data_IF_734115745716
#
_entry.id   IF_734115745716
#
_cell.length_a   1.000
_cell.length_b   1.000
_cell.length_c   1.000
_cell.angle_alpha   90.00
_cell.angle_beta   90.00
_cell.angle_gamma   90.00
#
_symmetry.space_group_name_H-M   'P 1'
#
loop_
_entity.id
_entity.type
_entity.pdbx_description
1 polymer ?
#
# COMPACT_ATOMS: atom_id res chain seq x y z
N UNK A 1 -7.57 -19.65 2.53
CA UNK A 1 -6.87 -18.43 2.78
C UNK A 1 -5.31 -19.31 2.05
N UNK A 2 -4.90 -18.49 1.37
CA UNK A 2 -3.29 -18.88 0.65
C UNK A 2 -2.00 -18.86 1.58
N UNK A 3 -2.37 -17.65 2.69
CA UNK A 3 -1.22 -17.12 3.51
C UNK A 3 -1.16 -18.29 4.85
N UNK A 4 0.01 -18.74 5.32
CA UNK A 4 -0.68 -18.98 7.10
C UNK A 4 0.18 -18.00 8.07
N UNK A 5 -1.41 -17.65 8.47
CA UNK A 5 -1.04 -16.39 9.34
C UNK A 5 0.18 -16.67 10.96
N UNK A 6 0.47 -17.74 10.84
CA UNK A 6 1.32 -18.14 12.31
C UNK A 6 3.14 -17.56 11.32
N UNK A 7 2.94 -17.49 10.19
CA UNK A 7 4.59 -16.90 9.15
C UNK A 7 4.39 -15.78 9.04
N UNK A 8 5.85 -15.39 8.94
CA UNK A 8 6.12 -13.91 8.44
C UNK A 8 6.37 -13.26 7.01
N UNK A 9 5.70 -12.30 6.54
CA UNK A 9 5.72 -12.13 5.93
C UNK A 9 6.38 -10.43 5.08
N UNK A 10 7.72 -10.62 3.58
CA UNK A 10 7.96 -9.79 3.76
C UNK A 10 7.55 -9.45 2.25
N UNK A 11 7.24 -7.67 1.96
CA UNK A 11 7.14 -7.56 0.51
C UNK A 11 8.25 -6.45 0.08
N UNK A 12 8.75 -6.75 -1.27
CA UNK A 12 9.70 -5.94 -1.50
C UNK A 12 9.56 -5.33 -2.47
N UNK A 13 8.30 -3.78 -3.01
CA UNK A 13 7.93 -3.22 -3.70
C UNK A 13 9.24 -2.33 -4.43
N UNK A 14 9.83 -2.87 -5.94
CA UNK A 14 10.65 -2.11 -6.70
C UNK A 14 9.59 -1.17 -7.54
N UNK A 15 10.15 0.17 -7.25
CA UNK A 15 9.65 0.84 -8.72
C UNK A 15 10.93 1.38 -9.47
N UNK A 16 10.40 2.63 -10.05
CA UNK A 16 11.42 3.03 -11.23
C UNK A 16 12.04 4.25 -10.71
N UNK A 17 11.77 4.64 -8.91
CA UNK A 17 12.48 5.18 -8.54
C UNK A 17 13.33 4.79 -7.19
N UNK A 18 13.05 3.49 -7.09
CA UNK A 18 14.21 2.63 -5.90
C UNK A 18 13.06 1.37 -5.09
N UNK A 19 13.41 1.24 -4.29
CA UNK A 19 12.95 -0.51 -3.87
C UNK A 19 12.77 0.03 -2.16
N UNK A 20 11.32 -0.61 -1.78
CA UNK A 20 10.55 -0.35 -0.50
C UNK A 20 10.61 -1.40 0.20
N UNK A 21 10.69 -1.61 0.97
CA UNK A 21 10.70 -3.39 1.52
C UNK A 21 10.08 -3.09 2.86
N UNK A 22 9.07 -3.93 3.25
CA UNK A 22 7.74 -3.89 4.17
C UNK A 22 7.44 -5.24 4.79
N UNK A 23 7.62 -5.09 6.02
CA UNK A 23 6.87 -5.83 6.55
C UNK A 23 5.51 -6.15 6.97
N UNK A 24 5.09 -7.55 6.74
CA UNK A 24 3.24 -7.45 6.65
C UNK A 24 2.80 -7.99 7.76
N UNK A 25 1.36 -7.25 8.29
CA UNK A 25 1.23 -7.96 9.62
C UNK A 25 0.32 -8.86 9.46
N UNK A 26 0.39 -10.22 8.63
CA UNK A 26 -0.68 -11.34 8.73
C UNK A 26 -1.28 -12.21 9.99
N UNK A 27 -0.99 -11.59 11.26
CA UNK A 27 -1.52 -12.05 12.34
C UNK A 27 -2.54 -11.07 12.64
N UNK A 28 -2.63 -9.65 12.32
CA UNK A 28 -3.16 -8.45 12.75
C UNK A 28 -4.25 -7.90 11.77
N UNK A 29 -3.99 -9.07 10.59
CA UNK A 29 -4.89 -8.41 9.49
C UNK A 29 -5.03 -9.27 8.49
N UNK A 30 -4.47 -11.16 8.87
CA UNK A 30 -5.08 -12.09 7.94
C UNK A 30 -5.25 -11.77 6.73
N UNK A 31 -6.67 -11.70 6.52
CA UNK A 31 -7.46 -11.29 5.33
C UNK A 31 -6.84 -10.49 4.13
N UNK A 32 -6.34 -9.54 5.04
CA UNK A 32 -5.81 -8.23 4.16
C UNK A 32 -4.35 -8.53 3.58
N UNK A 33 -3.19 -9.19 4.46
CA UNK A 33 -1.89 -9.34 3.80
C UNK A 33 -2.37 -10.77 2.79
N UNK A 34 -3.35 -11.38 3.04
CA UNK A 34 -3.50 -12.90 2.15
C UNK A 34 -3.89 -12.13 0.52
N UNK A 35 -5.06 -11.37 0.96
CA UNK A 35 -5.11 -10.37 -0.27
C UNK A 35 -4.23 -10.24 -1.07
N UNK A 36 -3.21 -9.06 -0.17
CA UNK A 36 -1.87 -8.26 -0.95
C UNK A 36 -1.02 -9.07 -1.56
N UNK A 37 -0.61 -10.34 -0.66
CA UNK A 37 0.36 -11.61 -1.24
C UNK A 37 -0.32 -12.66 -2.23
N UNK A 38 -1.54 -12.72 -2.36
CA UNK A 38 -1.61 -13.21 -3.48
C UNK A 38 -1.62 -12.01 -4.71
N UNK A 39 -1.95 -11.23 -4.58
CA UNK A 39 -2.20 -9.97 -5.77
C UNK A 39 -0.42 -10.18 -6.57
N UNK A 40 0.09 -9.72 -5.59
CA UNK A 40 1.93 -9.17 -5.52
C UNK A 40 2.04 -10.93 -6.39
N UNK A 41 1.90 -12.18 -5.81
CA UNK A 41 2.35 -13.50 -6.61
C UNK A 41 2.12 -13.41 -7.78
N UNK A 42 0.57 -13.06 -8.17
CA UNK A 42 0.06 -13.33 -9.46
C UNK A 42 0.34 -12.16 -10.43
N UNK A 43 1.21 -10.98 -10.01
CA UNK A 43 1.70 -10.15 -11.04
C UNK A 43 0.93 -8.87 -10.69
N UNK A 44 -0.39 -8.67 -10.36
CA UNK A 44 -1.26 -7.94 -10.60
C UNK A 44 -0.79 -6.73 -10.29
N UNK A 45 0.27 -6.16 -9.44
CA UNK A 45 0.71 -5.22 -9.31
C UNK A 45 2.03 -4.58 -10.20
N UNK A 46 2.53 -5.42 -11.36
CA UNK A 46 3.58 -5.06 -12.29
C UNK A 46 3.04 -3.98 -12.88
N UNK A 47 3.66 -2.98 -13.44
CA UNK A 47 3.77 -1.93 -14.53
C UNK A 47 2.24 -1.13 -13.63
N UNK A 48 1.65 -0.92 -12.52
CA UNK A 48 0.44 0.05 -12.07
C UNK A 48 1.26 1.01 -11.69
N UNK A 49 0.45 1.93 -11.34
CA UNK A 49 1.55 3.19 -10.46
C UNK A 49 1.15 3.48 -9.53
N UNK A 50 1.64 4.81 -8.61
CA UNK A 50 1.15 5.31 -7.37
C UNK A 50 0.48 6.44 -8.47
N UNK A 51 -0.78 6.53 -8.31
CA UNK A 51 -1.65 7.45 -9.33
C UNK A 51 -1.90 8.54 -8.08
N UNK A 52 -1.49 8.85 -7.08
CA UNK A 52 -1.57 9.27 -6.13
C UNK A 52 -0.59 10.07 -4.99
N UNK A 53 -0.37 11.18 -5.08
CA UNK A 53 0.83 11.24 -4.08
C UNK A 53 0.72 13.01 -3.66
N UNK A 54 0.41 12.82 -2.00
CA UNK A 54 0.24 13.77 -1.45
C UNK A 54 1.50 14.66 -0.19
N UNK A 55 2.32 15.41 -0.15
CA UNK A 55 3.49 15.70 0.63
C UNK A 55 3.12 15.38 1.94
N UNK A 56 3.31 15.26 2.66
CA UNK A 56 3.60 15.80 4.56
C UNK A 56 2.11 13.93 4.60
N UNK A 57 1.78 13.57 3.41
CA UNK A 57 0.43 12.65 3.87
C UNK A 57 0.75 11.31 3.57
N UNK A 58 0.46 10.67 2.02
CA UNK A 58 0.64 9.63 1.63
C UNK A 58 0.89 9.41 -0.09
N UNK A 59 1.58 7.96 0.14
CA UNK A 59 1.25 7.84 -1.81
C UNK A 59 0.45 6.95 -1.83
N UNK A 60 -0.66 6.69 -2.54
CA UNK A 60 -1.33 5.70 -2.93
C UNK A 60 -1.30 5.25 -4.52
N UNK A 61 -1.17 3.95 -4.22
CA UNK A 61 -1.35 3.00 -5.96
C UNK A 61 -2.22 1.63 -5.69
N UNK A 62 -1.68 0.53 -6.75
CA UNK A 62 -2.78 -0.41 -6.45
C UNK A 62 -3.93 -0.34 -7.70
N UNK A 63 -4.12 0.77 -8.25
CA UNK A 63 -5.18 1.03 -9.21
C UNK A 63 -4.65 0.02 -10.43
N UNK A 64 -5.03 -1.23 -11.42
CA UNK A 64 -4.80 -1.44 -12.75
C UNK A 64 -4.77 -0.22 -13.67
N UNK A 65 -5.91 0.75 -13.31
CA UNK A 65 -6.42 1.77 -14.50
C UNK A 65 -5.74 2.74 -14.16
N UNK A 66 -5.26 2.76 -12.95
CA UNK A 66 -4.71 4.36 -12.30
C UNK A 66 -5.54 5.53 -12.68
N UNK A 67 -6.47 5.15 -12.08
CA UNK A 67 -8.09 6.07 -12.33
C UNK A 67 -8.19 6.55 -10.60
N UNK A 68 -7.97 5.59 -9.86
CA UNK A 68 -8.33 5.79 -8.20
C UNK A 68 -9.78 4.94 -8.46
N UNK A 69 -10.30 4.27 -9.50
CA UNK A 69 -11.57 3.71 -9.48
C UNK A 69 -11.43 2.14 -9.45
N UNK A 70 -10.25 2.04 -10.21
CA UNK A 70 -10.04 0.14 -10.47
C UNK A 70 -9.56 -0.64 -9.49
N UNK A 71 -9.61 -2.18 -9.34
CA UNK A 71 -9.89 -2.49 -8.61
C UNK A 71 -9.90 -4.35 -9.01
N UNK A 72 -9.57 -5.23 -8.05
CA UNK A 72 -9.86 -6.39 -8.71
C UNK A 72 -11.18 -7.22 -9.18
N UNK A 73 -12.48 -6.58 -8.97
CA UNK A 73 -13.37 -7.29 -9.60
C UNK A 73 -14.19 -7.88 -8.36
N UNK A 74 -13.43 -7.28 -6.66
CA UNK A 74 -14.30 -8.07 -5.51
C UNK A 74 -14.18 -7.19 -4.45
N UNK A 75 -14.69 -7.12 -3.24
CA UNK A 75 -14.58 -6.26 -2.11
C UNK A 75 -14.53 -6.82 -0.90
N UNK A 76 -13.97 -6.77 0.56
CA UNK A 76 -13.74 -7.53 1.32
C UNK A 76 -13.46 -6.85 2.52
N UNK A 77 -13.75 -7.57 3.65
CA UNK A 77 -13.91 -6.32 5.13
C UNK A 77 -12.57 -6.06 5.78
N UNK A 78 -12.98 -4.95 6.48
CA UNK A 78 -12.01 -4.39 7.14
C UNK A 78 -11.32 -4.63 8.32
N UNK A 79 -10.45 -5.09 8.26
CA UNK A 79 -9.35 -5.56 9.53
C UNK A 79 -8.79 -4.72 10.03
N UNK A 80 -9.29 -3.23 10.72
CA UNK A 80 -8.99 -2.25 11.57
C UNK A 80 -8.08 -2.37 12.61
N UNK A 81 -6.88 -1.21 12.39
CA UNK A 81 -6.54 -1.48 13.85
C UNK A 81 -7.25 -0.45 14.88
N UNK A 82 -6.21 -0.52 16.19
CA UNK A 82 -7.52 0.64 17.32
C UNK A 82 -6.44 2.50 16.68
N UNK A 83 -6.91 2.77 17.48
CA UNK A 83 -6.17 4.26 17.04
C UNK A 83 -5.38 4.37 17.46
N UNK A 84 -4.28 5.57 16.60
CA UNK A 84 -3.40 5.84 17.06
C UNK A 84 -1.85 4.80 16.41
N UNK A 85 -2.19 4.22 15.58
CA UNK A 85 -1.15 3.14 15.46
C UNK A 85 -0.55 3.29 14.29
N UNK A 86 -0.92 4.20 13.38
CA UNK A 86 -0.74 4.70 11.65
C UNK A 86 1.04 5.65 12.33
N UNK A 87 1.75 5.41 11.32
CA UNK A 87 3.17 5.53 11.32
C UNK A 87 3.56 5.83 9.97
N UNK A 88 4.67 7.07 10.01
CA UNK A 88 5.30 6.94 8.74
C UNK A 88 5.76 5.62 8.40
N UNK A 89 5.79 5.14 7.07
CA UNK A 89 5.88 3.39 6.25
C UNK A 89 4.67 2.66 6.61
N UNK A 90 3.80 3.25 7.08
CA UNK A 90 2.67 1.96 7.40
C UNK A 90 2.27 1.83 5.65
N UNK A 91 1.55 0.84 5.62
CA UNK A 91 0.87 0.65 4.69
C UNK A 91 -0.51 0.11 4.87
N UNK A 92 -1.65 0.80 4.49
CA UNK A 92 -2.91 0.41 4.73
C UNK A 92 -3.40 0.24 3.66
N UNK A 93 -4.82 -0.38 3.59
CA UNK A 93 -5.54 -0.34 2.37
C UNK A 93 -6.32 0.68 2.39
N UNK A 94 -6.89 1.53 0.64
CA UNK A 94 -7.62 2.42 0.11
C UNK A 94 -8.82 1.94 0.22
N UNK A 95 -10.16 2.49 0.34
CA UNK A 95 -11.20 2.26 0.41
C UNK A 95 -12.63 3.23 0.12
N UNK A 96 -13.26 3.32 -0.20
CA UNK A 96 -14.64 3.97 -0.72
C UNK A 96 -15.81 3.93 0.38
N UNK A 97 -15.05 3.90 1.98
CA UNK A 97 -16.17 3.20 3.10
C UNK A 97 -16.13 2.23 3.50
N UNK A 98 -16.93 1.88 5.02
CA UNK A 98 -16.90 0.55 5.58
C UNK A 98 -16.94 -0.52 4.23
N UNK A 99 -15.86 -1.83 4.82
CA UNK A 99 -15.44 -3.12 3.59
C UNK A 99 -15.55 -2.84 2.49
N UNK A 100 -14.84 -1.82 1.75
CA UNK A 100 -14.85 -1.79 0.19
C UNK A 100 -13.29 -1.99 0.11
N UNK A 101 -12.43 -2.92 0.63
CA UNK A 101 -11.23 -2.93 0.02
C UNK A 101 -10.86 -4.13 -1.02
N UNK A 102 -10.12 -3.90 -1.85
CA UNK A 102 -9.80 -4.30 -3.28
C UNK A 102 -8.71 -4.29 -3.12
N UNK A 103 -8.09 -3.30 -4.57
CA UNK A 103 -6.23 -3.78 -4.45
C UNK A 103 -5.41 -2.26 -4.11
N UNK A 104 -6.45 -0.98 -4.31
CA UNK A 104 -5.41 -0.47 -3.78
C UNK A 104 -4.93 -0.16 -2.57
N UNK A 105 -3.97 0.64 -2.35
CA UNK A 105 -3.02 0.61 -1.12
C UNK A 105 -2.63 1.87 -0.76
N UNK A 106 -1.83 2.74 0.49
CA UNK A 106 -1.27 3.81 0.14
C UNK A 106 -0.07 3.81 1.28
N UNK A 107 0.63 4.16 1.44
CA UNK A 107 2.20 4.45 2.37
C UNK A 107 2.35 5.48 2.91
N UNK A 108 1.59 5.71 4.25
CA UNK A 108 1.89 7.22 4.82
C UNK A 108 3.50 7.57 5.04
N UNK A 109 3.41 8.44 4.45
CA UNK A 109 4.47 8.87 3.57
C UNK A 109 4.81 10.45 5.17
N UNK A 110 3.64 10.83 5.80
CA UNK A 110 4.02 12.46 6.78
C UNK A 110 3.20 12.45 7.76
N UNK A 111 3.08 13.42 9.00
CA UNK A 111 2.20 13.45 9.65
C UNK A 111 0.83 13.77 9.43
N UNK A 112 0.09 13.94 8.90
CA UNK A 112 -0.99 14.09 8.02
C UNK A 112 -1.55 12.40 7.90
N UNK A 113 -1.03 11.46 7.45
CA UNK A 113 -1.20 10.23 7.46
C UNK A 113 -1.43 10.06 8.90
N UNK A 114 -0.38 9.76 9.93
CA UNK A 114 0.10 9.74 11.09
C UNK A 114 -1.79 9.79 11.51
N UNK A 115 -2.06 11.19 11.45
CA UNK A 115 -3.17 11.28 12.37
C UNK A 115 -4.28 10.81 11.44
N UNK A 116 -4.77 9.85 10.87
CA UNK A 116 -5.92 9.47 9.99
C UNK A 116 -6.49 8.85 10.93
N UNK A 117 -8.17 8.94 11.30
CA UNK A 117 -8.46 8.22 12.02
C UNK A 117 -8.73 6.53 11.85
N UNK A 118 -9.52 5.52 12.58
CA UNK A 118 -8.42 3.89 12.32
C UNK A 118 -9.52 3.69 11.55
N UNK A 119 -10.17 3.92 10.15
CA UNK A 119 -10.88 3.84 8.97
C UNK A 119 -10.42 2.75 7.83
N UNK A 120 -8.73 2.66 7.66
CA UNK A 120 -7.90 1.36 6.90
C UNK A 120 -7.59 1.02 7.39
N UNK A 121 -8.01 -0.22 6.95
CA UNK A 121 -7.04 -1.49 7.27
C UNK A 121 -5.15 -1.78 7.30
N UNK A 122 -4.69 -1.37 8.21
CA UNK A 122 -3.07 -1.50 8.65
C UNK A 122 -2.45 -2.77 8.41
N UNK A 123 -1.99 -3.27 7.35
CA UNK A 123 -1.35 -4.62 6.97
C UNK A 123 0.21 -4.39 6.98
N UNK A 124 0.36 -3.51 7.02
CA UNK A 124 2.39 -3.63 7.00
C UNK A 124 2.79 -2.61 7.25
N UNK A 125 4.20 -2.61 7.66
CA UNK A 125 5.20 -0.98 7.59
C UNK A 125 6.45 -1.29 6.81
N UNK A 126 6.90 -0.39 6.72
CA UNK A 126 8.23 -0.15 5.73
C UNK A 126 9.53 -0.41 7.10
N UNK A 127 10.47 -1.28 6.31
CA UNK A 127 11.34 -1.75 7.28
C UNK A 127 12.57 -1.12 6.92
N UNK A 128 12.13 -0.94 5.37
CA UNK A 128 13.86 -0.24 4.20
C UNK A 128 13.38 0.38 3.42
N UNK A 129 13.66 1.74 2.74
CA UNK A 129 13.12 2.53 1.53
C UNK A 129 12.42 3.75 2.12
N UNK A 130 13.15 3.89 3.51
CA UNK A 130 12.40 5.13 3.64
C UNK A 130 12.96 6.31 3.55
N UNK A 131 13.98 6.42 2.38
CA UNK A 131 14.33 7.38 1.67
C UNK A 131 13.90 7.38 0.54
N UNK A 132 13.37 6.13 -0.23
CA UNK A 132 12.74 6.54 -1.36
C UNK A 132 10.92 6.77 -1.00
N UNK A 133 10.78 6.02 -0.14
CA UNK A 133 9.08 6.70 0.20
C UNK A 133 9.28 8.13 0.56
N UNK A 134 10.27 9.14 0.96
CA UNK A 134 10.24 10.93 0.75
C UNK A 134 10.83 11.10 -0.83
N UNK A 135 11.39 10.69 -0.98
CA UNK A 135 11.57 10.91 -2.57
C UNK A 135 10.49 10.54 -3.47
N UNK A 136 10.08 10.03 -3.52
CA UNK A 136 8.24 10.02 -4.25
C UNK A 136 7.40 10.82 -4.12
N UNK A 137 7.56 10.65 -2.55
CA UNK A 137 6.44 11.96 -1.78
C UNK A 137 6.79 13.31 -1.86
N UNK A 138 8.02 13.57 -2.52
CA UNK A 138 8.54 15.21 -2.79
C UNK A 138 8.15 15.12 -4.43
N UNK A 139 8.34 13.96 -5.24
CA UNK A 139 7.57 14.68 -6.72
C UNK A 139 6.81 15.72 -6.84
N UNK A 140 7.09 16.25 -8.48
CA UNK A 140 5.76 17.65 -8.75
C UNK A 140 4.88 16.62 -9.40
N UNK A 141 3.72 16.96 -8.71
CA UNK A 141 2.13 16.87 -9.15
C UNK A 141 1.78 17.71 -9.87
N UNK A 142 0.66 17.49 -10.80
CA UNK A 142 -0.52 17.73 -11.46
C UNK A 142 -1.82 17.79 -10.68
N UNK A 143 -3.07 17.52 -11.66
CA UNK A 143 -4.32 17.49 -11.26
C UNK A 143 -4.84 16.50 -10.91
N UNK A 144 -5.38 16.41 -9.31
CA UNK A 144 -6.12 15.12 -8.54
C UNK A 144 -4.72 14.40 -7.71
N UNK A 145 -3.54 15.05 -7.55
CA UNK A 145 -2.61 14.28 -6.69
C UNK A 145 -1.99 13.53 -7.56
N UNK A 146 -1.56 13.26 -9.15
CA UNK A 146 -0.92 13.13 -9.58
C UNK A 146 0.21 13.39 -9.89
N UNK A 147 1.34 12.34 -9.85
CA UNK A 147 2.99 12.81 -10.46
C UNK A 147 3.00 13.08 -12.16
N UNK A 148 3.51 14.39 -12.01
CA UNK A 148 4.14 14.39 -13.44
C UNK A 148 4.81 13.78 -14.11
N UNK A 149 5.71 13.04 -13.71
CA UNK A 149 6.52 11.90 -14.08
C UNK A 149 6.05 10.88 -13.54
N UNK A 150 5.66 9.40 -14.41
CA UNK A 150 4.62 8.41 -13.21
C UNK A 150 6.11 7.58 -12.68
N UNK A 151 5.28 7.13 -11.08
CA UNK A 151 5.73 6.14 -10.28
C UNK A 151 5.29 4.98 -10.39
N UNK A 152 5.76 3.96 -11.51
CA UNK A 152 5.58 2.38 -11.41
C UNK A 152 6.11 1.81 -10.64
N UNK A 153 5.45 1.21 -10.27
CA UNK A 153 5.52 -0.54 -9.57
C UNK A 153 6.16 -1.68 -10.43
N UNK A 154 7.24 -1.44 -10.47
CA UNK A 154 8.03 -2.75 -11.43
C UNK A 154 7.63 -4.24 -11.42
N UNK A 155 7.46 -4.81 -10.01
CA UNK A 155 7.19 -6.14 -9.26
C UNK A 155 6.87 -5.74 -7.78
N UNK A 156 6.13 -6.66 -7.17
CA UNK A 156 6.28 -6.71 -5.88
C UNK A 156 6.83 -8.18 -5.26
N UNK A 157 7.71 -8.23 -4.90
CA UNK A 157 8.21 -9.73 -4.16
C UNK A 157 7.99 -10.27 -2.92
N UNK A 158 7.29 -11.26 -2.63
CA UNK A 158 6.97 -12.05 -1.55
C UNK A 158 7.85 -12.79 -0.79
N UNK A 159 8.22 -12.42 0.21
CA UNK A 159 9.58 -13.51 1.07
C UNK A 159 8.43 -13.67 2.39
N UNK A 160 8.81 -15.42 2.81
CA UNK A 160 7.91 -15.95 3.13
C UNK A 160 9.03 -16.85 4.21
N UNK A 161 8.14 -16.63 5.69
CA UNK A 161 9.69 -17.25 6.41
C UNK A 161 9.11 -17.71 7.73
#
# INVERSE_FOLDING_TARGET
>A
MYIDPSKSYQAEIVTNHGTMTAFLHASDAPNTVNNFVNLARYHYYDGVIFHRVIREFMIQGGDPEGSGRGGPGYRFADELPAAGKYKVGSLAMANAGPNTNGSQFFIISGAAGVRLPPQYSLFGQLIAGEDVLKAIESLPTGGQDRPVNEVVIESITITES
#
